data_IF_227946450671
#
_entry.id   IF_227946450671
#
_cell.length_a   1.000
_cell.length_b   1.000
_cell.length_c   1.000
_cell.angle_alpha   90.00
_cell.angle_beta   90.00
_cell.angle_gamma   90.00
#
_symmetry.space_group_name_H-M   'P 1'
#
loop_
_entity.id
_entity.type
_entity.pdbx_description
1 polymer ?
#
# COMPACT_ATOMS: atom_id res chain seq x y z
N UNK A 1 -17.55 7.28 29.96
CA UNK A 1 -18.16 8.62 29.90
C UNK A 1 -17.05 9.37 29.58
N UNK A 2 -16.74 10.43 28.50
CA UNK A 2 -15.44 10.12 27.65
C UNK A 2 -14.86 11.62 28.23
N UNK A 3 -13.47 11.21 28.66
CA UNK A 3 -12.43 12.10 29.54
C UNK A 3 -12.12 12.88 28.04
N UNK A 4 -11.32 12.62 26.91
CA UNK A 4 -10.92 13.54 26.10
C UNK A 4 -11.51 14.42 25.19
N UNK A 5 -12.44 15.48 25.85
CA UNK A 5 -12.49 16.50 25.58
C UNK A 5 -11.79 18.19 26.77
N UNK A 6 -11.41 17.30 27.72
CA UNK A 6 -10.99 18.48 28.55
C UNK A 6 -9.60 18.86 28.33
N UNK A 7 -8.79 18.02 28.33
CA UNK A 7 -7.56 17.42 27.83
C UNK A 7 -6.87 18.41 26.87
N UNK A 8 -7.73 18.62 25.43
CA UNK A 8 -7.30 19.12 24.12
C UNK A 8 -7.74 20.71 24.70
N UNK A 9 -8.91 21.16 25.60
CA UNK A 9 -8.85 22.81 25.47
C UNK A 9 -8.02 23.21 26.78
N UNK A 10 -7.26 22.53 27.82
CA UNK A 10 -6.58 22.98 28.59
C UNK A 10 -4.93 23.09 28.04
N UNK A 11 -4.69 22.03 26.94
CA UNK A 11 -3.48 22.74 26.60
C UNK A 11 -3.54 23.79 25.24
N UNK A 12 -4.51 23.72 24.72
CA UNK A 12 -5.05 24.95 23.86
C UNK A 12 -4.87 26.40 24.45
N UNK A 13 -5.35 26.17 26.07
CA UNK A 13 -5.26 27.48 26.73
C UNK A 13 -3.87 28.63 27.04
N UNK A 14 -2.65 27.63 26.98
CA UNK A 14 -1.66 28.50 27.66
C UNK A 14 -0.49 28.25 25.97
N UNK A 15 -0.80 28.11 24.99
CA UNK A 15 -0.16 28.96 24.00
C UNK A 15 0.36 30.05 23.77
N UNK A 16 1.40 30.56 24.27
CA UNK A 16 1.45 31.80 24.80
C UNK A 16 1.92 33.00 23.52
N UNK A 17 1.63 32.58 22.28
CA UNK A 17 1.44 33.91 20.81
C UNK A 17 0.20 33.24 20.52
N UNK A 18 -0.90 34.11 19.85
CA UNK A 18 -1.95 34.18 19.59
C UNK A 18 -1.80 33.60 17.66
N UNK A 19 -0.75 33.66 16.96
CA UNK A 19 -0.15 33.03 16.06
C UNK A 19 -0.28 31.68 15.93
N UNK A 20 0.26 30.95 16.91
CA UNK A 20 0.23 29.32 17.03
C UNK A 20 -0.76 28.95 17.28
N UNK A 21 -1.53 29.32 18.07
CA UNK A 21 -3.18 29.28 18.45
C UNK A 21 -3.74 29.32 16.74
N UNK A 22 -4.01 30.80 16.50
CA UNK A 22 -4.63 30.70 14.97
C UNK A 22 -4.20 30.09 13.63
N UNK A 23 -2.80 29.40 13.87
CA UNK A 23 -2.11 28.63 12.88
C UNK A 23 -2.69 27.18 12.97
N UNK A 24 -3.27 26.72 14.60
CA UNK A 24 -3.80 25.81 14.65
C UNK A 24 -5.01 25.39 14.44
N UNK A 25 -5.78 26.41 14.44
CA UNK A 25 -7.42 26.59 13.96
C UNK A 25 -7.58 26.51 12.30
N UNK A 26 -6.48 26.95 11.40
CA UNK A 26 -6.75 27.47 9.50
C UNK A 26 -6.55 25.60 9.48
N UNK A 27 -5.67 24.51 10.51
CA UNK A 27 -5.56 23.19 9.94
C UNK A 27 -4.63 23.48 8.40
N UNK A 28 -3.90 24.28 8.60
CA UNK A 28 -2.72 24.49 7.21
C UNK A 28 -1.09 24.12 7.77
N UNK A 29 -0.76 22.67 7.73
CA UNK A 29 0.33 22.21 8.06
C UNK A 29 1.47 23.27 7.87
N UNK A 30 1.65 23.79 6.81
CA UNK A 30 2.44 24.95 6.19
C UNK A 30 2.84 25.39 6.96
N UNK A 31 2.15 25.85 8.38
CA UNK A 31 2.78 27.44 8.67
C UNK A 31 4.11 26.54 9.62
N UNK A 32 4.43 25.62 9.55
CA UNK A 32 5.81 25.19 10.24
C UNK A 32 6.85 25.78 9.27
N UNK A 33 6.89 25.87 8.05
CA UNK A 33 7.70 25.96 6.79
C UNK A 33 8.22 28.16 7.57
N UNK A 34 7.26 28.72 7.72
CA UNK A 34 7.07 29.92 8.12
C UNK A 34 8.18 30.42 9.59
N UNK A 35 8.03 29.38 10.82
CA UNK A 35 8.84 29.55 11.89
C UNK A 35 9.95 29.12 12.02
N UNK A 36 10.89 29.76 12.80
CA UNK A 36 12.36 29.49 12.74
C UNK A 36 12.29 28.50 13.91
N UNK A 37 13.69 27.17 13.73
CA UNK A 37 13.96 25.97 13.99
C UNK A 37 13.45 26.38 15.81
N UNK A 38 13.74 27.66 16.76
CA UNK A 38 13.44 27.38 17.76
C UNK A 38 12.11 27.73 18.38
N UNK A 39 11.31 28.41 17.12
CA UNK A 39 9.87 28.57 17.65
C UNK A 39 9.18 27.08 17.55
N UNK A 40 9.83 26.29 16.64
CA UNK A 40 8.97 24.47 16.17
C UNK A 40 9.04 23.57 16.95
N UNK A 41 8.10 23.90 18.20
CA UNK A 41 7.63 23.04 19.82
C UNK A 41 7.11 21.80 19.07
N UNK A 42 7.46 21.12 19.87
CA UNK A 42 7.31 19.34 19.66
C UNK A 42 5.82 18.97 19.33
N UNK A 43 4.68 20.17 20.29
CA UNK A 43 3.16 20.16 19.79
C UNK A 43 3.15 21.01 18.83
N UNK A 44 3.65 21.49 18.09
CA UNK A 44 3.57 22.19 16.71
C UNK A 44 4.09 20.98 15.60
N UNK A 45 4.98 20.50 15.59
CA UNK A 45 5.44 19.20 15.24
C UNK A 45 4.27 18.42 14.79
N UNK A 46 3.93 17.30 16.27
CA UNK A 46 3.18 16.72 15.76
C UNK A 46 2.00 17.12 15.60
N UNK A 47 1.19 18.56 15.53
CA UNK A 47 -0.01 19.10 15.18
C UNK A 47 0.07 19.15 14.00
N UNK A 48 1.06 19.64 13.20
CA UNK A 48 1.47 19.96 11.57
C UNK A 48 1.44 18.37 11.07
N UNK A 49 1.97 17.27 10.99
CA UNK A 49 2.07 16.32 10.65
C UNK A 49 0.97 15.10 11.15
N UNK A 50 0.00 15.89 11.94
CA UNK A 50 -1.32 15.28 12.07
C UNK A 50 -2.30 15.86 10.96
N UNK A 51 -2.30 16.93 10.49
CA UNK A 51 -2.86 17.38 9.11
C UNK A 51 -2.24 17.20 7.93
N UNK A 52 -0.78 16.98 7.38
CA UNK A 52 0.15 15.99 6.52
C UNK A 52 1.17 15.77 6.92
N UNK A 53 1.53 14.76 6.57
CA UNK A 53 2.74 13.85 6.53
C UNK A 53 3.96 14.21 6.10
N UNK A 54 3.28 14.98 5.53
CA UNK A 54 4.20 15.70 4.27
C UNK A 54 5.43 16.85 5.36
N UNK A 55 4.89 17.40 6.08
CA UNK A 55 5.28 18.41 7.13
C UNK A 55 6.50 17.85 8.16
N UNK A 56 6.69 16.55 8.28
CA UNK A 56 7.79 15.96 8.73
C UNK A 56 9.09 16.55 7.67
N UNK A 57 8.84 16.99 6.87
CA UNK A 57 10.24 18.06 5.98
C UNK A 57 10.46 19.34 6.79
N UNK A 58 9.96 20.13 7.66
CA UNK A 58 9.85 21.03 8.87
C UNK A 58 10.13 20.93 10.33
N UNK A 59 9.88 19.62 10.34
CA UNK A 59 10.53 19.06 11.69
C UNK A 59 11.90 19.06 12.11
N UNK A 60 12.22 19.44 13.27
CA UNK A 60 13.39 19.79 13.79
C UNK A 60 13.64 18.02 14.05
N UNK A 61 15.04 17.63 13.65
CA UNK A 61 15.90 16.39 13.81
C UNK A 61 15.36 15.73 15.21
N UNK A 62 15.92 16.43 16.15
CA UNK A 62 15.42 16.14 17.74
C UNK A 62 13.96 15.80 18.15
N UNK A 63 12.99 15.97 16.90
CA UNK A 63 11.39 15.64 17.40
C UNK A 63 11.00 14.34 16.47
N UNK A 64 11.69 14.16 15.32
CA UNK A 64 11.69 12.78 14.18
C UNK A 64 11.64 11.90 14.90
N UNK A 65 10.69 11.26 16.13
CA UNK A 65 10.95 9.52 16.41
C UNK A 65 10.13 9.00 15.64
N UNK A 66 10.41 7.74 16.49
CA UNK A 66 9.47 6.31 15.42
C UNK A 66 7.86 6.75 15.45
N UNK A 67 7.73 7.08 16.55
CA UNK A 67 5.93 7.64 16.63
C UNK A 67 5.58 8.43 15.52
N UNK A 68 6.66 9.84 15.73
CA UNK A 68 5.85 11.20 14.34
C UNK A 68 6.07 10.42 13.03
N UNK A 69 7.27 9.33 13.01
CA UNK A 69 7.18 8.79 11.56
C UNK A 69 5.91 8.11 11.11
N UNK A 70 5.78 7.35 12.06
CA UNK A 70 4.42 6.07 11.99
C UNK A 70 3.35 7.23 11.63
N UNK A 71 3.28 8.49 12.07
CA UNK A 71 2.10 9.39 11.88
C UNK A 71 2.06 9.67 10.47
N UNK A 72 3.24 10.14 10.09
CA UNK A 72 3.98 10.92 8.64
C UNK A 72 3.29 9.74 7.52
N UNK A 73 3.35 8.27 7.51
CA UNK A 73 3.07 7.28 6.67
C UNK A 73 1.58 7.39 6.48
N UNK A 74 0.85 7.35 7.78
CA UNK A 74 -0.34 7.44 8.11
C UNK A 74 -1.38 8.42 7.54
N UNK A 75 -0.64 10.00 7.66
CA UNK A 75 -1.46 10.99 6.79
C UNK A 75 -0.80 11.61 5.71
N UNK A 76 0.01 10.99 4.96
CA UNK A 76 -0.10 11.47 3.85
C UNK A 76 1.35 10.01 2.91
N UNK A 77 0.87 10.14 1.81
CA UNK A 77 2.01 9.23 0.77
C UNK A 77 3.06 9.86 0.47
N UNK A 78 3.29 11.35 0.67
CA UNK A 78 4.45 11.69 0.84
C UNK A 78 5.87 11.67 2.64
N UNK A 79 5.14 11.28 3.28
CA UNK A 79 5.55 11.33 4.77
C UNK A 79 6.22 10.66 4.72
N UNK A 80 6.52 10.08 3.69
CA UNK A 80 8.08 8.61 3.59
C UNK A 80 8.59 9.39 2.96
N UNK A 81 9.34 10.73 2.37
CA UNK A 81 9.87 11.39 1.68
C UNK A 81 11.33 11.78 2.51
N UNK A 82 10.73 12.19 4.19
CA UNK A 82 10.90 12.90 5.12
C UNK A 82 11.47 12.59 6.09
N UNK A 83 11.29 11.40 6.16
CA UNK A 83 11.48 10.19 7.39
C UNK A 83 13.32 9.96 7.21
N UNK A 84 13.98 10.00 8.54
CA UNK A 84 15.60 9.68 8.47
C UNK A 84 15.61 8.01 8.16
N UNK A 85 16.77 7.97 7.58
CA UNK A 85 17.41 6.75 7.11
C UNK A 85 17.22 6.19 8.35
N UNK A 86 17.59 6.21 9.60
CA UNK A 86 17.55 5.23 10.42
C UNK A 86 16.15 4.46 10.93
N UNK A 87 15.46 4.89 10.69
CA UNK A 87 13.61 4.71 11.00
C UNK A 87 13.27 4.10 9.56
N UNK A 88 14.31 3.97 8.41
CA UNK A 88 13.75 3.38 7.26
C UNK A 88 13.87 2.17 6.84
N UNK A 89 13.04 0.86 7.56
CA UNK A 89 13.00 -0.25 7.65
C UNK A 89 11.96 -0.41 6.61
N UNK A 90 11.74 -2.21 6.28
CA UNK A 90 11.21 -3.31 5.34
C UNK A 90 9.94 -3.05 6.05
N UNK A 91 9.88 -2.94 7.34
CA UNK A 91 8.30 -3.03 7.99
C UNK A 91 7.36 -1.74 7.36
N UNK A 92 8.25 -0.41 7.89
CA UNK A 92 7.84 1.07 7.51
C UNK A 92 7.45 1.00 6.10
N UNK A 93 8.43 0.79 5.25
CA UNK A 93 7.91 0.65 3.96
C UNK A 93 6.83 -0.07 3.52
N UNK A 94 6.60 -1.53 3.73
CA UNK A 94 5.18 -2.55 3.75
C UNK A 94 3.91 -1.34 4.57
N UNK A 95 4.23 -1.11 5.10
CA UNK A 95 3.28 -0.18 6.63
C UNK A 95 2.51 1.02 5.79
N UNK A 96 3.40 1.76 5.00
CA UNK A 96 3.21 2.78 4.09
C UNK A 96 2.90 2.46 2.84
N UNK A 97 2.63 0.85 2.27
CA UNK A 97 2.26 0.27 0.96
C UNK A 97 0.98 0.12 1.44
N UNK A 98 0.74 -0.32 2.44
CA UNK A 98 -1.03 -0.88 3.58
C UNK A 98 -1.74 0.53 3.07
N UNK A 99 -0.98 1.71 3.09
CA UNK A 99 -2.08 3.55 3.37
C UNK A 99 -2.35 4.00 2.23
N UNK A 100 -0.79 3.90 1.25
CA UNK A 100 -1.06 4.55 0.24
C UNK A 100 -0.79 3.83 -1.05
N UNK A 101 0.11 2.81 -1.38
CA UNK A 101 0.47 2.10 -2.25
C UNK A 101 1.35 2.73 -2.92
N UNK A 102 2.16 3.84 -2.50
CA UNK A 102 3.36 4.54 -3.50
C UNK A 102 4.35 3.72 -3.74
N UNK A 103 4.32 2.80 -4.60
CA UNK A 103 5.78 2.02 -4.89
C UNK A 103 6.90 3.22 -5.38
N UNK A 104 6.61 4.15 -6.04
CA UNK A 104 7.42 4.76 -6.78
C UNK A 104 8.55 5.56 -5.57
N UNK A 105 8.27 5.74 -4.03
CA UNK A 105 9.04 6.21 -3.60
C UNK A 105 9.77 5.13 -2.46
N UNK A 106 9.24 4.20 -2.72
CA UNK A 106 10.60 2.68 -2.47
C UNK A 106 11.93 2.93 -3.00
N UNK A 107 12.86 2.32 -2.46
CA UNK A 107 14.28 2.24 -2.57
C UNK A 107 14.01 0.73 -3.28
N UNK A 108 14.78 0.72 -4.52
CA UNK A 108 14.99 -0.81 -5.35
C UNK A 108 15.17 -1.97 -4.34
N UNK A 109 16.53 -1.40 -3.22
CA UNK A 109 17.05 -2.46 -2.32
C UNK A 109 15.82 -3.08 -1.44
N UNK A 110 14.70 -2.35 -1.37
CA UNK A 110 13.81 -2.26 -0.61
C UNK A 110 12.48 -2.57 -0.86
N UNK A 111 12.56 -2.79 -2.38
CA UNK A 111 11.24 -3.77 -2.89
C UNK A 111 11.34 -5.53 -2.93
N UNK A 112 10.65 -5.54 -1.83
CA UNK A 112 10.27 -7.46 -1.60
C UNK A 112 8.94 -7.42 -2.10
N UNK A 113 9.12 -8.79 -2.24
CA UNK A 113 7.49 -9.14 -2.91
C UNK A 113 6.36 -8.42 -2.09
N UNK A 114 6.21 -8.61 -0.69
CA UNK A 114 5.75 -8.13 -0.10
C UNK A 114 5.03 -6.89 -0.71
N UNK A 115 5.87 -5.93 -0.58
CA UNK A 115 6.03 -4.39 -0.60
C UNK A 115 5.48 -4.50 -1.87
N UNK A 116 5.91 -4.62 -3.10
CA UNK A 116 5.37 -4.74 -4.67
C UNK A 116 3.63 -5.10 -4.66
N UNK A 117 3.74 -6.38 -3.24
CA UNK A 117 1.91 -6.92 -4.20
C UNK A 117 1.45 -6.38 -3.22
N UNK A 118 1.75 -5.34 -1.89
CA UNK A 118 1.04 -4.62 -0.94
C UNK A 118 0.71 -3.40 -2.39
N UNK A 119 1.73 -2.62 -3.14
CA UNK A 119 1.56 -1.49 -3.56
C UNK A 119 0.56 -1.69 -4.99
N UNK A 120 0.81 -2.97 -5.48
CA UNK A 120 0.20 -3.08 -6.98
C UNK A 120 -1.70 -3.36 -6.12
N UNK A 121 -1.68 -4.23 -5.31
CA UNK A 121 -2.65 -4.64 -4.95
C UNK A 121 -4.17 -2.88 -4.89
N UNK A 122 -3.20 -1.96 -4.54
CA UNK A 122 -3.52 -0.61 -4.16
C UNK A 122 -4.22 0.19 -5.44
N UNK A 123 -2.72 -0.13 -6.44
CA UNK A 123 -2.90 0.50 -7.47
C UNK A 123 -2.15 -0.28 -8.67
N UNK A 124 -2.87 -0.73 -9.59
CA UNK A 124 -2.45 -1.92 -10.76
C UNK A 124 -1.24 -1.30 -11.78
N UNK A 125 -0.91 0.60 -11.56
CA UNK A 125 -0.16 1.09 -11.98
C UNK A 125 1.35 0.46 -11.62
N UNK A 126 1.36 0.61 -10.38
CA UNK A 126 2.95 0.10 -9.45
C UNK A 126 3.34 -1.02 -10.16
N UNK A 127 2.96 -1.72 -10.85
CA UNK A 127 3.47 -2.40 -11.96
C UNK A 127 4.87 -1.95 -12.58
N UNK A 128 4.81 -0.66 -13.23
CA UNK A 128 5.83 0.14 -13.80
C UNK A 128 6.79 0.29 -12.65
N UNK A 129 6.79 -0.28 -11.54
CA UNK A 129 7.77 0.34 -10.62
C UNK A 129 7.93 -0.98 -9.62
N UNK A 130 7.52 -2.15 -9.90
CA UNK A 130 7.83 -3.51 -9.95
C UNK A 130 10.04 -4.08 -10.32
N UNK A 131 10.17 -4.81 -9.57
CA UNK A 131 11.78 -4.74 -10.13
C UNK A 131 11.55 -6.05 -11.35
N UNK A 132 11.95 -6.62 -12.17
CA UNK A 132 11.23 -7.42 -13.36
C UNK A 132 11.90 -8.78 -12.47
N UNK A 133 12.56 -9.06 -11.68
CA UNK A 133 13.22 -10.05 -10.77
C UNK A 133 12.20 -10.93 -10.19
N UNK A 134 11.47 -10.22 -9.91
CA UNK A 134 10.62 -10.43 -9.13
C UNK A 134 8.64 -10.00 -9.39
N UNK A 135 8.64 -9.25 -10.04
CA UNK A 135 7.50 -9.56 -10.72
C UNK A 135 6.64 -10.86 -11.40
N UNK A 136 5.29 -10.84 -11.14
CA UNK A 136 4.16 -12.52 -11.19
C UNK A 136 3.51 -12.11 -11.89
N UNK A 137 3.31 -13.36 -12.38
CA UNK A 137 1.07 -13.62 -12.53
C UNK A 137 0.22 -12.68 -11.50
N UNK A 138 0.69 -13.33 -10.49
CA UNK A 138 -0.14 -12.78 -9.89
C UNK A 138 -0.58 -11.58 -9.42
N UNK A 139 0.68 -10.58 -9.54
CA UNK A 139 1.04 -9.29 -9.56
C UNK A 139 -0.16 -8.39 -10.75
N UNK A 140 0.16 -9.26 -11.94
CA UNK A 140 -0.57 -9.04 -13.46
C UNK A 140 -2.45 -9.25 -13.30
N UNK A 141 -2.05 -10.00 -12.64
CA UNK A 141 -3.92 -10.37 -11.99
C UNK A 141 -4.75 -9.36 -11.26
N UNK A 142 -3.66 -9.13 -10.23
CA UNK A 142 -4.43 -8.46 -9.12
C UNK A 142 -4.42 -7.02 -10.17
N UNK A 143 -3.18 -6.49 -10.85
CA UNK A 143 -3.84 -4.86 -11.24
C UNK A 143 -4.74 -4.91 -11.95
N UNK A 144 -4.69 -5.98 -12.89
CA UNK A 144 -5.87 -6.31 -13.71
C UNK A 144 -7.74 -6.40 -12.93
N UNK A 145 -7.63 -7.05 -12.23
CA UNK A 145 -8.72 -6.88 -10.93
C UNK A 145 -9.20 -5.11 -10.57
N UNK A 146 -8.12 -4.51 -10.52
CA UNK A 146 -8.70 -2.78 -9.95
C UNK A 146 -9.23 -2.51 -11.07
N UNK A 147 -7.97 -2.18 -12.02
CA UNK A 147 -8.25 -1.34 -13.18
C UNK A 147 -7.94 -2.09 -14.35
N UNK A 148 -8.67 -2.56 -15.53
CA UNK A 148 -8.58 -3.47 -16.16
C UNK A 148 -7.91 -2.31 -17.74
N UNK A 149 -7.57 -1.25 -17.57
CA UNK A 149 -6.72 -0.57 -18.24
C UNK A 149 -5.23 -0.77 -17.99
N UNK A 150 -4.68 -1.52 -16.79
CA UNK A 150 -3.34 -2.16 -16.12
C UNK A 150 -3.44 -3.64 -17.42
N UNK A 151 -4.15 -3.99 -18.18
CA UNK A 151 -3.55 -5.17 -19.11
C UNK A 151 -2.73 -4.62 -19.92
N UNK A 152 -2.16 -3.39 -20.33
CA UNK A 152 -1.31 -2.40 -21.03
C UNK A 152 0.10 -3.01 -20.21
N UNK A 153 0.30 -3.46 -19.29
CA UNK A 153 1.47 -4.14 -18.47
C UNK A 153 1.54 -5.18 -18.56
N UNK A 154 0.47 -5.82 -19.23
CA UNK A 154 0.77 -7.25 -19.39
C UNK A 154 1.28 -7.77 -19.97
N UNK A 155 2.69 -8.78 -20.34
CA UNK A 155 3.31 -9.32 -20.97
C UNK A 155 2.04 -10.33 -21.89
N UNK A 156 2.05 -9.82 -23.52
CA UNK A 156 1.35 -10.38 -24.63
C UNK A 156 0.95 -11.82 -24.46
N UNK A 157 2.18 -12.44 -24.30
CA UNK A 157 2.26 -14.05 -24.12
C UNK A 157 1.25 -14.66 -22.72
N UNK A 158 0.71 -13.64 -21.91
CA UNK A 158 -0.21 -13.76 -20.24
C UNK A 158 -1.42 -13.64 -20.86
N UNK A 159 -1.51 -12.69 -21.37
CA UNK A 159 -3.24 -12.21 -22.28
C UNK A 159 -3.92 -13.57 -22.88
N UNK A 160 -4.87 -13.89 -21.73
CA UNK A 160 -5.83 -14.97 -22.65
C UNK A 160 -6.86 -15.21 -22.08
N UNK A 161 -7.92 -15.87 -22.62
CA UNK A 161 -9.11 -15.90 -21.95
C UNK A 161 -9.57 -15.55 -21.13
N UNK A 162 -9.35 -16.05 -19.88
CA UNK A 162 -9.08 -15.85 -18.68
C UNK A 162 -8.96 -14.90 -17.67
N UNK A 163 -7.77 -14.01 -18.30
CA UNK A 163 -7.28 -13.14 -17.53
C UNK A 163 -8.34 -11.94 -17.82
N UNK A 164 -8.76 -12.25 -19.25
CA UNK A 164 -9.89 -10.81 -19.89
C UNK A 164 -11.01 -11.19 -19.36
N UNK A 165 -11.51 -12.18 -19.39
CA UNK A 165 -12.68 -12.21 -18.29
C UNK A 165 -12.30 -11.85 -16.99
N UNK A 166 -11.13 -12.12 -16.39
CA UNK A 166 -11.17 -11.24 -14.57
C UNK A 166 -10.95 -9.87 -14.94
N UNK A 167 -10.57 -9.79 -15.77
CA UNK A 167 -10.26 -7.85 -15.75
C UNK A 167 -11.50 -7.34 -16.30
N UNK A 168 -12.63 -7.65 -16.72
CA UNK A 168 -13.97 -7.09 -17.28
C UNK A 168 -15.32 -7.74 -17.06
N UNK A 169 -15.12 -8.39 -15.55
CA UNK A 169 -16.07 -9.09 -14.90
C UNK A 169 -16.24 -8.49 -13.50
N UNK A 170 -17.41 -7.39 -13.63
CA UNK A 170 -18.08 -7.23 -12.25
C UNK A 170 -19.12 -8.00 -11.45
N UNK A 171 -18.76 -8.68 -10.67
CA UNK A 171 -19.42 -9.55 -9.81
C UNK A 171 -21.32 -9.25 -10.01
N UNK A 172 -22.17 -10.27 -9.94
CA UNK A 172 -23.23 -10.35 -9.46
C UNK A 172 -23.88 -9.74 -11.34
N UNK A 173 -24.05 -9.01 -11.93
CA UNK A 173 -24.92 -8.45 -12.71
C UNK A 173 -24.93 -9.42 -13.68
N UNK A 174 -23.47 -10.30 -14.13
CA UNK A 174 -23.74 -11.05 -15.46
C UNK A 174 -23.72 -12.31 -14.66
N UNK A 175 -23.58 -12.82 -13.67
CA UNK A 175 -24.10 -14.51 -13.10
C UNK A 175 -25.61 -14.84 -13.18
N UNK A 176 -26.70 -13.53 -13.10
CA UNK A 176 -27.93 -13.62 -13.33
C UNK A 176 -28.35 -13.81 -14.81
N UNK A 177 -27.23 -13.38 -15.60
CA UNK A 177 -27.49 -13.50 -17.16
C UNK A 177 -27.02 -14.95 -17.71
N UNK A 178 -26.22 -15.79 -16.76
CA UNK A 178 -25.79 -17.10 -17.26
C UNK A 178 -24.75 -17.26 -18.08
N UNK A 179 -23.78 -16.10 -17.95
CA UNK A 179 -22.73 -15.76 -19.09
C UNK A 179 -21.02 -16.78 -18.53
N UNK A 180 -21.22 -17.44 -17.50
CA UNK A 180 -20.02 -18.02 -16.53
C UNK A 180 -20.48 -19.20 -16.29
N UNK A 181 -19.48 -20.15 -16.60
CA UNK A 181 -20.23 -21.80 -16.11
C UNK A 181 -19.63 -22.00 -14.36
N UNK A 182 -20.17 -22.96 -13.98
CA UNK A 182 -19.67 -23.58 -12.52
C UNK A 182 -18.55 -23.30 -12.14
N UNK A 183 -17.32 -23.67 -13.12
CA UNK A 183 -16.68 -24.25 -12.50
C UNK A 183 -15.39 -22.90 -12.54
N UNK A 184 -15.57 -22.25 -12.95
CA UNK A 184 -14.88 -20.86 -13.13
C UNK A 184 -15.54 -20.12 -11.33
N UNK A 185 -16.79 -20.32 -10.97
CA UNK A 185 -16.99 -19.43 -9.58
C UNK A 185 -16.04 -20.65 -8.77
N UNK A 186 -15.92 -22.04 -8.67
CA UNK A 186 -14.99 -22.75 -8.03
C UNK A 186 -13.24 -22.00 -8.01
N UNK A 187 -13.05 -21.65 -8.87
CA UNK A 187 -11.75 -20.91 -9.00
C UNK A 187 -11.79 -19.62 -8.08
N UNK A 188 -12.30 -18.57 -8.40
CA UNK A 188 -12.69 -17.71 -8.13
C UNK A 188 -12.91 -17.84 -6.35
N UNK A 189 -13.34 -18.59 -5.88
CA UNK A 189 -13.85 -18.85 -4.69
C UNK A 189 -12.32 -19.77 -3.49
N UNK A 190 -11.78 -20.36 -4.61
CA UNK A 190 -10.69 -20.86 -3.94
C UNK A 190 -9.75 -20.11 -3.51
N UNK A 191 -9.60 -19.24 -4.98
CA UNK A 191 -8.51 -17.62 -5.35
C UNK A 191 -8.59 -16.44 -4.16
N UNK A 192 -9.85 -16.71 -4.07
CA UNK A 192 -9.89 -15.25 -2.64
C UNK A 192 -9.78 -16.09 -1.75
N UNK A 193 -10.27 -17.14 -0.70
CA UNK A 193 -9.54 -18.15 0.26
C UNK A 193 -8.27 -18.32 0.76
N UNK A 194 -7.60 -18.16 -0.42
CA UNK A 194 -6.45 -18.64 -0.51
C UNK A 194 -6.06 -16.63 -0.37
N UNK A 195 -6.36 -15.31 -0.83
CA UNK A 195 -5.86 -14.33 -0.50
C UNK A 195 -5.89 -13.83 0.95
N UNK A 196 -7.16 -14.58 1.63
CA UNK A 196 -7.63 -14.27 2.88
C UNK A 196 -6.98 -14.98 3.81
N UNK A 197 -5.89 -16.32 3.45
CA UNK A 197 -4.99 -16.86 3.97
C UNK A 197 -5.87 -18.23 4.67
N UNK A 198 -6.38 -18.56 4.58
CA UNK A 198 -7.96 -19.34 5.08
C UNK A 198 -7.96 -21.08 4.62
N UNK A 199 -6.54 -21.16 3.28
CA UNK A 199 -6.76 -22.04 2.33
C UNK A 199 -4.65 -22.84 2.97
N UNK A 200 -4.49 -23.33 3.94
CA UNK A 200 -3.01 -23.41 3.90
C UNK A 200 -2.79 -24.98 3.00
N UNK A 201 -1.75 -24.97 1.50
CA UNK A 201 -1.55 -25.95 1.21
C UNK A 201 -2.34 -26.94 1.01
N UNK A 202 -3.86 -26.90 0.17
CA UNK A 202 -4.19 -27.80 -1.05
C UNK A 202 -5.10 -27.30 -1.84
N UNK A 203 -4.36 -26.75 -3.21
CA UNK A 203 -5.57 -26.72 -4.05
C UNK A 203 -5.82 -27.89 -5.68
N UNK A 204 -5.52 -29.07 -4.66
CA UNK A 204 -5.57 -30.49 -5.18
C UNK A 204 -6.76 -31.05 -6.16
N UNK A 205 -7.78 -30.49 -6.16
CA UNK A 205 -9.07 -30.79 -6.72
C UNK A 205 -9.73 -29.95 -7.80
N UNK A 206 -9.14 -28.94 -7.93
CA UNK A 206 -9.34 -27.91 -8.98
C UNK A 206 -8.72 -27.72 -10.35
N UNK A 207 -9.13 -29.00 -11.75
CA UNK A 207 -8.38 -29.37 -12.62
C UNK A 207 -8.50 -28.34 -13.88
N UNK A 208 -6.18 -27.67 -13.50
CA UNK A 208 -6.34 -26.57 -14.41
C UNK A 208 -5.32 -27.10 -15.39
N UNK A 209 -5.55 -27.55 -16.42
CA UNK A 209 -4.51 -28.06 -17.73
C UNK A 209 -5.57 -28.33 -19.07
N UNK A 210 -4.78 -27.93 -19.94
CA UNK A 210 -3.44 -27.51 -20.32
C UNK A 210 -2.95 -26.05 -20.68
N UNK A 211 -2.21 -25.81 -21.09
CA UNK A 211 -0.73 -26.65 -21.11
C UNK A 211 0.74 -25.87 -20.41
N UNK A 212 0.40 -24.70 -19.91
CA UNK A 212 1.79 -23.75 -19.60
C UNK A 212 2.35 -24.18 -18.29
N UNK A 213 1.56 -24.85 -17.03
CA UNK A 213 1.76 -25.77 -15.89
C UNK A 213 2.55 -26.53 -15.86
N UNK A 214 2.58 -27.52 -17.07
CA UNK A 214 2.92 -28.45 -17.23
C UNK A 214 4.59 -28.52 -17.34
N UNK A 215 5.32 -27.63 -17.99
CA UNK A 215 6.78 -27.26 -17.98
C UNK A 215 7.23 -26.59 -16.64
N UNK A 216 6.62 -25.67 -15.84
CA UNK A 216 7.20 -25.22 -14.42
C UNK A 216 7.30 -26.03 -13.38
N UNK A 217 6.37 -27.44 -13.49
CA UNK A 217 6.23 -28.54 -12.90
C UNK A 217 7.44 -29.39 -12.40
N UNK A 218 8.28 -29.50 -13.86
CA UNK A 218 9.76 -30.14 -13.92
C UNK A 218 10.91 -29.27 -13.38
N UNK A 219 11.13 -28.62 -13.32
CA UNK A 219 12.66 -27.22 -13.25
C UNK A 219 12.79 -26.89 -12.02
N UNK A 220 11.38 -26.49 -10.96
CA UNK A 220 11.39 -26.13 -10.04
C UNK A 220 12.23 -27.55 -9.05
N UNK A 221 11.59 -28.60 -8.88
CA UNK A 221 12.19 -29.78 -8.37
C UNK A 221 13.48 -29.83 -8.24
N UNK A 222 14.73 -29.35 -9.09
CA UNK A 222 15.89 -29.38 -9.46
C UNK A 222 16.51 -28.61 -9.00
N UNK A 223 16.48 -27.27 -8.70
CA UNK A 223 16.54 -25.90 -8.60
C UNK A 223 16.76 -25.35 -7.04
N UNK A 224 15.42 -25.77 -6.17
CA UNK A 224 15.34 -25.08 -4.82
C UNK A 224 16.17 -25.67 -3.81
N UNK A 225 16.13 -26.97 -3.97
CA UNK A 225 16.77 -28.08 -2.93
C UNK A 225 18.39 -28.07 -3.12
N UNK A 226 19.17 -27.02 -3.28
CA UNK A 226 20.60 -26.95 -3.06
C UNK A 226 21.20 -24.85 -2.43
#
# INVERSE_FOLDING_TARGET
MPVGRSYFLNEVINMHHSANFIMALTRDFQFLSTLNIEERTEDLCWLAVRYCGCALEWVPQQFKTAELCDLAIRTSSEGLLHIPEEFKTPELYLKAMQYWGDLKNVPENMKTYKICLAGVSHCGKNLEFVPTDIIDDLMYFIAVKHDKLNLRFVPEKLINASLIHFAFFKEKEDFDKGIISSDTIALYQTFARFLDGEISNTLSSVSFTPVLYMTMSKEIKTTAFQ
#
